data_IF_860938138071
#
_entry.id   IF_860938138071
#
_cell.length_a   1.000
_cell.length_b   1.000
_cell.length_c   1.000
_cell.angle_alpha   90.00
_cell.angle_beta   90.00
_cell.angle_gamma   90.00
#
_symmetry.space_group_name_H-M   'P 1'
#
loop_
_entity.id
_entity.type
_entity.pdbx_description
1 polymer ?
#
# COMPACT_ATOMS: atom_id res chain seq x y z
N UNK A 1 -17.55 1.14 -10.32
CA UNK A 1 -17.64 2.37 -11.38
C UNK A 1 -18.00 1.59 -12.84
N UNK A 2 -18.81 2.34 -13.17
CA UNK A 2 -19.16 2.28 -14.79
C UNK A 2 -18.28 2.10 -15.96
N UNK A 3 -17.74 1.99 -16.87
CA UNK A 3 -17.10 2.77 -17.87
C UNK A 3 -16.67 3.76 -18.19
N UNK A 4 -18.69 4.30 -18.10
CA UNK A 4 -18.74 5.61 -18.16
C UNK A 4 -18.29 6.60 -17.67
N UNK A 5 -18.30 5.92 -16.56
CA UNK A 5 -17.54 7.10 -14.90
C UNK A 5 -15.98 6.95 -15.42
N UNK A 6 -15.35 5.66 -15.71
CA UNK A 6 -13.76 5.77 -15.53
C UNK A 6 -13.17 6.60 -17.05
N UNK A 7 -14.19 6.50 -17.77
CA UNK A 7 -13.87 7.41 -18.94
C UNK A 7 -13.94 9.09 -18.32
N UNK A 8 -14.97 9.36 -17.70
CA UNK A 8 -15.02 10.89 -17.84
C UNK A 8 -13.87 11.48 -16.83
N UNK A 9 -13.77 10.55 -15.74
CA UNK A 9 -12.63 10.76 -14.73
C UNK A 9 -11.03 11.06 -15.56
N UNK A 10 -10.94 10.07 -16.19
CA UNK A 10 -9.87 9.63 -16.78
C UNK A 10 -8.82 11.09 -18.02
N UNK A 11 -10.15 11.80 -18.85
CA UNK A 11 -10.52 12.84 -19.27
C UNK A 11 -9.89 13.79 -18.31
N UNK A 12 -10.70 14.06 -17.08
CA UNK A 12 -10.70 15.42 -16.39
C UNK A 12 -9.34 15.42 -15.67
N UNK A 13 -8.71 13.74 -15.02
CA UNK A 13 -7.57 14.16 -14.07
C UNK A 13 -6.46 13.72 -14.55
N UNK A 14 -6.71 12.59 -15.54
CA UNK A 14 -5.20 12.54 -16.44
C UNK A 14 -4.96 12.26 -17.78
N UNK A 15 -4.64 13.71 -17.99
CA UNK A 15 -4.89 14.53 -19.75
C UNK A 15 -3.46 13.95 -20.15
N UNK A 16 -2.43 12.68 -19.41
CA UNK A 16 -1.22 12.27 -20.39
C UNK A 16 -2.48 10.94 -20.91
N UNK A 17 -3.56 10.14 -20.81
CA UNK A 17 -3.73 9.32 -21.74
C UNK A 17 -4.57 9.46 -22.43
N UNK A 18 -4.57 10.08 -23.26
CA UNK A 18 -5.08 10.71 -25.09
C UNK A 18 -6.13 9.24 -25.37
N UNK A 19 -7.41 9.85 -25.93
CA UNK A 19 -7.85 8.76 -26.42
C UNK A 19 -9.07 7.72 -25.48
N UNK A 20 -9.26 8.65 -23.93
CA UNK A 20 -9.27 7.57 -23.22
C UNK A 20 -10.95 7.63 -23.53
N UNK A 21 -11.62 8.44 -24.34
CA UNK A 21 -13.35 8.25 -24.75
C UNK A 21 -13.49 7.32 -26.07
N UNK A 22 -12.49 6.64 -26.41
CA UNK A 22 -12.71 5.52 -27.37
C UNK A 22 -12.23 3.98 -26.58
N UNK A 23 -11.27 4.19 -25.50
CA UNK A 23 -11.35 3.10 -24.89
C UNK A 23 -12.07 2.06 -23.99
N UNK A 24 -12.19 1.06 -24.02
CA UNK A 24 -12.88 -0.47 -23.09
C UNK A 24 -12.50 0.04 -21.63
N UNK A 25 -12.95 -0.16 -21.07
CA UNK A 25 -12.54 -0.20 -19.65
C UNK A 25 -11.43 -1.15 -19.34
N UNK A 26 -10.83 -2.27 -19.08
CA UNK A 26 -10.30 -2.72 -19.25
C UNK A 26 -8.61 -2.11 -19.73
N UNK A 27 -8.70 -1.58 -20.93
CA UNK A 27 -7.71 -0.68 -21.49
C UNK A 27 -7.63 0.94 -20.80
N UNK A 28 -8.55 1.05 -20.26
CA UNK A 28 -8.69 2.48 -19.47
C UNK A 28 -7.71 1.75 -18.37
N UNK A 29 -7.95 0.86 -17.62
CA UNK A 29 -7.63 0.61 -16.00
C UNK A 29 -5.90 0.12 -16.97
N UNK A 30 -5.68 -0.45 -17.13
CA UNK A 30 -4.11 -0.54 -18.05
C UNK A 30 -3.31 0.52 -18.59
N UNK A 31 -3.95 1.39 -19.13
CA UNK A 31 -3.41 2.87 -19.02
C UNK A 31 -2.81 3.70 -18.06
N UNK A 32 -4.08 3.98 -17.38
CA UNK A 32 -3.96 4.47 -15.69
C UNK A 32 -2.95 4.00 -14.82
N UNK A 33 -2.46 2.17 -14.59
CA UNK A 33 -1.40 1.32 -14.23
C UNK A 33 -0.07 1.66 -14.81
N UNK A 34 -0.03 1.87 -16.27
CA UNK A 34 1.22 2.30 -16.81
C UNK A 34 1.61 3.74 -16.63
N UNK A 35 0.56 4.93 -16.69
CA UNK A 35 0.82 6.06 -16.07
C UNK A 35 1.53 6.33 -14.84
N UNK A 36 0.55 5.48 -13.39
CA UNK A 36 1.12 5.39 -12.51
C UNK A 36 2.13 4.66 -11.76
N UNK A 37 2.78 3.74 -13.06
CA UNK A 37 3.91 3.39 -12.54
C UNK A 37 3.48 1.44 -11.92
N UNK A 38 2.17 1.61 -11.89
CA UNK A 38 1.48 0.13 -11.72
C UNK A 38 1.75 -0.58 -12.42
N UNK A 39 2.88 -1.30 -12.53
CA UNK A 39 3.45 -2.44 -13.00
C UNK A 39 2.35 -3.41 -12.75
N UNK A 40 1.34 -4.12 -13.18
CA UNK A 40 1.09 -5.64 -12.76
C UNK A 40 1.75 -6.93 -13.81
N UNK A 41 3.34 -6.67 -12.78
CA UNK A 41 3.66 -7.76 -13.38
C UNK A 41 3.20 -9.08 -12.20
N UNK A 42 3.76 -9.90 -12.51
CA UNK A 42 3.39 -11.13 -12.11
C UNK A 42 4.68 -11.24 -10.95
N UNK A 43 5.41 -9.92 -10.79
CA UNK A 43 6.42 -9.57 -9.80
C UNK A 43 5.88 -10.42 -8.68
N UNK A 44 6.54 -11.51 -8.26
CA UNK A 44 5.85 -12.24 -7.13
C UNK A 44 5.33 -11.97 -6.08
N UNK A 45 4.13 -11.75 -5.97
CA UNK A 45 3.29 -11.40 -4.35
C UNK A 45 4.61 -12.20 -3.39
N UNK A 46 5.11 -11.19 -2.93
CA UNK A 46 6.24 -11.67 -1.72
C UNK A 46 5.82 -12.41 -0.66
N UNK A 47 6.08 -14.19 -0.36
CA UNK A 47 5.65 -15.00 -0.25
C UNK A 47 4.98 -14.56 1.34
N UNK A 48 5.69 -13.36 1.61
CA UNK A 48 5.56 -12.56 3.21
C UNK A 48 4.69 -11.60 3.11
N UNK A 49 3.81 -11.11 1.87
CA UNK A 49 3.13 -10.23 2.11
C UNK A 49 2.07 -10.00 3.07
N UNK A 50 1.31 -11.12 3.22
CA UNK A 50 0.28 -11.44 4.68
C UNK A 50 1.05 -10.91 5.57
N UNK A 51 1.69 -11.89 5.76
CA UNK A 51 2.76 -11.27 7.26
C UNK A 51 3.31 -10.61 7.81
N UNK A 52 3.62 -9.26 6.78
CA UNK A 52 4.27 -8.07 6.78
C UNK A 52 3.23 -7.46 7.04
N UNK A 53 1.72 -7.70 5.79
CA UNK A 53 0.43 -6.64 6.54
C UNK A 53 0.00 -7.20 7.88
N UNK A 54 -0.02 -7.94 8.58
CA UNK A 54 -0.13 -8.03 9.52
C UNK A 54 0.65 -7.51 10.96
N UNK A 55 1.95 -7.46 10.50
CA UNK A 55 2.74 -7.26 11.54
C UNK A 55 2.69 -5.28 11.38
N UNK A 56 2.27 -5.24 10.60
CA UNK A 56 2.16 -3.24 10.33
C UNK A 56 0.69 -3.41 11.05
N UNK A 57 -0.31 -4.40 10.91
CA UNK A 57 -1.48 -3.90 11.59
C UNK A 57 -1.15 -3.65 13.82
N UNK A 58 -0.55 -4.77 13.74
CA UNK A 58 0.45 -4.85 15.16
C UNK A 58 0.88 -3.71 15.73
N UNK A 59 1.60 -3.26 14.64
CA UNK A 59 2.32 -1.66 14.79
C UNK A 59 1.72 -0.57 15.05
N UNK A 60 0.63 -0.59 14.70
CA UNK A 60 -0.35 0.18 14.31
C UNK A 60 -0.77 0.40 15.89
N UNK A 61 -1.82 -0.74 16.29
CA UNK A 61 -1.56 -0.91 17.77
C UNK A 61 -1.09 -0.78 18.61
N UNK A 62 0.47 -0.99 18.52
CA UNK A 62 1.09 -0.90 19.52
C UNK A 62 1.86 0.77 19.74
N UNK A 63 1.33 1.50 18.43
CA UNK A 63 1.54 3.07 18.74
C UNK A 63 0.51 3.68 19.65
N UNK A 64 -0.54 3.01 19.37
CA UNK A 64 -1.59 3.67 20.37
C UNK A 64 -1.76 3.50 21.53
N UNK A 65 -1.59 2.32 21.90
CA UNK A 65 -0.93 1.72 23.44
C UNK A 65 0.20 2.58 23.74
N UNK A 66 1.29 3.01 23.05
CA UNK A 66 2.19 3.68 23.72
C UNK A 66 1.91 4.71 23.92
N UNK A 67 0.91 5.53 22.92
CA UNK A 67 0.55 6.77 23.25
C UNK A 67 -0.17 7.27 24.32
N UNK A 68 -1.45 5.83 25.10
CA UNK A 68 -2.00 5.68 26.20
C UNK A 68 -0.95 5.41 27.56
N UNK A 69 -0.19 5.20 27.12
CA UNK A 69 0.56 4.80 27.99
C UNK A 69 1.51 5.73 29.25
N UNK A 70 1.19 5.75 30.56
CA UNK A 70 1.88 6.50 31.93
C UNK A 70 2.82 6.95 32.26
N UNK A 71 3.57 5.58 32.24
CA UNK A 71 4.42 5.24 32.53
C UNK A 71 5.95 5.25 31.45
N UNK A 72 7.11 6.22 32.25
CA UNK A 72 8.02 5.81 31.13
C UNK A 72 8.84 4.48 30.47
N UNK A 73 8.51 3.59 31.26
CA UNK A 73 8.86 2.13 31.23
C UNK A 73 8.41 1.62 30.08
N UNK A 74 7.03 1.43 30.29
CA UNK A 74 5.95 1.01 29.26
C UNK A 74 6.39 1.68 27.93
N UNK A 75 6.57 3.14 27.76
CA UNK A 75 6.61 3.68 26.65
C UNK A 75 7.85 3.29 26.18
N UNK A 76 8.82 3.00 26.90
CA UNK A 76 10.36 2.58 26.40
C UNK A 76 10.37 1.16 25.67
N UNK A 77 9.17 -0.32 26.77
CA UNK A 77 8.89 -1.77 26.07
C UNK A 77 7.95 -1.62 24.67
N UNK A 78 7.16 -0.41 24.99
CA UNK A 78 6.25 -0.71 23.33
C UNK A 78 7.09 -0.17 22.93
N UNK A 79 8.01 1.05 22.02
CA UNK A 79 8.52 1.53 22.04
C UNK A 79 10.17 0.39 20.80
N UNK A 80 10.36 -0.51 22.02
CA UNK A 80 11.32 -1.69 21.84
C UNK A 80 10.72 -2.73 20.99
N UNK A 81 9.45 -2.98 21.09
CA UNK A 81 8.99 -3.88 20.35
C UNK A 81 7.86 -3.13 19.46
N UNK A 82 7.42 -2.50 18.75
CA UNK A 82 7.50 -1.40 17.72
C UNK A 82 8.61 -1.58 16.65
N UNK A 83 10.03 -1.17 17.65
CA UNK A 83 11.13 -1.53 16.41
C UNK A 83 12.10 -2.51 16.50
N UNK A 84 11.01 -3.65 16.91
CA UNK A 84 11.62 -5.16 16.67
C UNK A 84 10.75 -5.33 15.55
N UNK A 85 9.31 -5.11 15.11
CA UNK A 85 8.75 -5.64 14.13
C UNK A 85 8.71 -4.52 12.96
N UNK A 86 9.32 -3.94 13.41
CA UNK A 86 9.74 -2.42 12.22
C UNK A 86 11.02 -3.43 11.31
N UNK A 87 11.61 -3.74 12.22
CA UNK A 87 13.34 -4.49 11.45
C UNK A 87 12.84 -6.16 10.78
N UNK A 88 11.81 -6.44 11.62
CA UNK A 88 11.71 -7.87 11.00
C UNK A 88 10.61 -7.71 9.96
N UNK A 89 9.79 -6.87 9.45
CA UNK A 89 9.24 -6.51 8.45
C UNK A 89 9.72 -6.09 7.36
N UNK A 90 11.10 -5.42 7.89
CA UNK A 90 11.85 -4.69 6.92
C UNK A 90 12.91 -5.77 6.15
N UNK A 91 12.93 -6.81 7.12
CA UNK A 91 14.01 -8.01 6.52
C UNK A 91 13.07 -8.88 5.25
N UNK A 92 11.94 -9.24 6.08
CA UNK A 92 11.06 -10.13 5.78
C UNK A 92 10.74 -9.17 4.07
N UNK A 93 10.76 -7.87 3.77
CA UNK A 93 10.55 -7.41 2.34
C UNK A 93 11.46 -7.31 1.74
N UNK A 94 12.56 -7.59 2.17
CA UNK A 94 13.75 -7.30 1.37
C UNK A 94 14.29 -8.84 0.54
N UNK A 95 13.94 -10.35 1.98
CA UNK A 95 13.94 -11.54 1.92
C UNK A 95 13.35 -12.27 0.10
N UNK A 96 12.97 -11.23 -0.93
CA UNK A 96 12.39 -11.72 -2.02
C UNK A 96 12.90 -10.63 -2.66
#
# INVERSE_FOLDING_TARGET
MTAKELRELVIEKIPQITGASGMSKEELVAAIKDVFGIVEGEGAVSPYKKQITSMKKDMAGLREERLKASSRKEREILRKKINKLKKRSRRLARAV
#
